data_IF_459190845541
#
_entry.id   IF_459190845541
#
_cell.length_a   1.000
_cell.length_b   1.000
_cell.length_c   1.000
_cell.angle_alpha   90.00
_cell.angle_beta   90.00
_cell.angle_gamma   90.00
#
_symmetry.space_group_name_H-M   'P 1'
#
loop_
_entity.id
_entity.type
_entity.pdbx_description
1 polymer ?
#
# COMPACT_ATOMS: atom_id res chain seq x y z
N UNK A 1 8.63 -15.29 8.23
CA UNK A 1 8.83 -14.45 9.97
C UNK A 1 7.95 -13.27 9.49
N UNK A 2 6.89 -13.19 10.21
CA UNK A 2 6.36 -12.24 10.76
C UNK A 2 6.59 -11.45 12.28
N UNK A 3 7.20 -10.07 12.18
CA UNK A 3 7.87 -9.30 12.46
C UNK A 3 7.15 -8.10 13.04
N UNK A 4 6.95 -7.28 14.66
CA UNK A 4 6.44 -6.28 14.13
C UNK A 4 8.02 -5.42 14.52
N UNK A 5 8.15 -4.15 13.20
CA UNK A 5 8.57 -2.87 13.69
C UNK A 5 8.17 -1.58 13.88
N UNK A 6 8.79 -0.45 14.18
CA UNK A 6 8.68 0.68 14.41
C UNK A 6 8.27 1.03 13.04
N UNK A 7 6.83 1.98 12.73
CA UNK A 7 6.69 2.54 11.66
C UNK A 7 7.61 3.77 11.07
N UNK A 8 7.36 3.49 9.81
CA UNK A 8 8.44 4.28 9.39
C UNK A 8 7.96 5.73 9.48
N UNK A 9 9.01 7.44 9.44
CA UNK A 9 8.64 8.22 9.25
C UNK A 9 8.25 8.37 7.80
N UNK A 10 6.74 9.17 7.71
CA UNK A 10 6.37 10.23 6.33
C UNK A 10 6.59 11.69 6.13
N UNK A 11 6.78 11.80 4.83
CA UNK A 11 7.12 11.24 3.84
C UNK A 11 8.34 10.40 3.95
N UNK A 12 8.71 9.38 3.38
CA UNK A 12 10.15 8.90 3.20
C UNK A 12 10.15 8.90 1.58
N UNK A 13 11.81 8.45 1.14
CA UNK A 13 12.75 8.11 -0.60
C UNK A 13 11.86 6.86 -0.79
N UNK A 14 11.34 6.71 -2.15
CA UNK A 14 10.60 5.11 -2.29
C UNK A 14 12.29 4.77 -2.60
N UNK A 15 13.01 4.89 -2.40
CA UNK A 15 14.73 4.36 -2.37
C UNK A 15 15.35 4.02 -1.26
N UNK A 16 13.84 4.08 -0.03
CA UNK A 16 14.74 3.97 1.42
C UNK A 16 14.62 2.36 1.90
N UNK A 17 15.75 1.65 2.44
CA UNK A 17 15.15 -0.03 2.63
C UNK A 17 13.68 -0.16 3.29
N UNK A 18 13.82 0.70 4.10
CA UNK A 18 12.17 0.60 5.34
C UNK A 18 10.82 0.67 4.32
N UNK A 19 11.08 1.42 2.79
CA UNK A 19 9.95 1.64 1.88
C UNK A 19 9.59 -0.12 1.46
N UNK A 20 10.72 -1.19 0.97
CA UNK A 20 10.75 -2.28 0.29
C UNK A 20 10.39 -2.84 1.35
N UNK A 21 10.73 -3.22 2.24
CA UNK A 21 10.60 -4.16 3.63
C UNK A 21 9.81 -4.32 4.27
N UNK A 22 8.70 -3.67 4.39
CA UNK A 22 7.49 -3.16 5.56
C UNK A 22 6.30 -3.26 4.85
N UNK A 23 5.36 -4.37 5.19
CA UNK A 23 3.95 -4.57 4.76
C UNK A 23 3.44 -3.55 6.23
N UNK A 24 2.41 -2.57 4.99
CA UNK A 24 1.80 -1.32 6.62
C UNK A 24 0.09 -1.64 6.23
N UNK A 25 -0.08 -1.93 8.09
CA UNK A 25 -1.64 -1.84 7.90
C UNK A 25 -1.97 -0.33 7.71
N UNK A 26 -3.07 -0.23 7.20
CA UNK A 26 -3.35 1.21 6.84
C UNK A 26 -4.34 1.75 7.56
N UNK A 27 -4.64 3.00 8.07
CA UNK A 27 -5.57 3.61 8.80
C UNK A 27 -6.54 3.67 8.19
N UNK A 28 -7.77 4.65 8.71
CA UNK A 28 -8.88 4.21 8.34
C UNK A 28 -9.62 5.12 6.50
N UNK A 29 -8.32 6.07 6.31
CA UNK A 29 -8.50 6.94 5.11
C UNK A 29 -8.01 5.76 4.07
N UNK A 30 -7.11 5.00 4.38
CA UNK A 30 -5.92 4.12 3.56
C UNK A 30 -5.86 4.72 2.04
N UNK A 31 -5.29 5.66 2.45
CA UNK A 31 -4.72 6.67 1.49
C UNK A 31 -3.56 6.86 1.18
N UNK A 32 -2.44 6.57 -0.09
CA UNK A 32 -1.24 6.39 -0.23
C UNK A 32 -0.76 8.08 -1.49
N UNK A 33 -0.06 8.37 -0.98
CA UNK A 33 0.61 9.84 -2.05
C UNK A 33 1.79 9.29 -2.39
N UNK A 34 2.04 9.67 -4.31
CA UNK A 34 3.54 9.61 -4.25
C UNK A 34 3.59 11.14 -4.51
N UNK A 35 4.60 11.75 -4.28
CA UNK A 35 5.11 13.56 -4.15
C UNK A 35 6.14 13.26 -5.22
N UNK A 36 5.46 13.89 -6.39
CA UNK A 36 7.32 13.69 -7.29
C UNK A 36 7.96 15.70 -6.90
N UNK A 37 9.63 15.52 -7.95
CA UNK A 37 10.18 16.59 -7.06
C UNK A 37 9.22 18.09 -7.99
N UNK A 38 8.46 17.98 -9.18
CA UNK A 38 8.01 18.83 -9.93
C UNK A 38 6.71 19.42 -9.54
N UNK A 39 6.30 18.76 -8.41
CA UNK A 39 4.67 19.00 -7.99
C UNK A 39 3.81 18.05 -7.91
N UNK A 40 3.78 16.84 -8.93
CA UNK A 40 3.21 15.95 -9.33
C UNK A 40 2.89 15.33 -8.03
N UNK A 41 1.47 14.84 -8.36
CA UNK A 41 1.11 13.73 -7.05
C UNK A 41 0.46 12.38 -7.88
N UNK A 42 0.60 11.36 -7.41
CA UNK A 42 -0.62 10.45 -7.82
C UNK A 42 -0.81 10.28 -6.68
N UNK A 43 -1.87 9.91 -6.16
CA UNK A 43 -2.85 9.52 -5.18
C UNK A 43 -3.48 8.04 -5.33
N UNK A 44 -3.38 7.29 -4.31
CA UNK A 44 -4.27 6.02 -4.37
C UNK A 44 -4.97 5.91 -3.13
N UNK A 45 -6.61 5.58 -3.21
CA UNK A 45 -7.33 5.33 -1.99
C UNK A 45 -7.82 3.70 -2.72
N UNK A 46 -7.56 3.19 -1.01
CA UNK A 46 -8.91 2.14 -1.42
C UNK A 46 -9.89 1.99 -0.35
N UNK A 47 -10.78 0.81 -0.67
CA UNK A 47 -12.30 0.13 0.04
C UNK A 47 -11.28 -0.66 0.99
N UNK A 48 -12.17 -0.44 2.43
CA UNK A 48 -12.17 -1.11 3.65
C UNK A 48 -11.15 -2.34 3.40
N UNK A 49 -11.46 -3.21 2.63
CA UNK A 49 -11.44 -4.76 2.22
C UNK A 49 -10.17 -4.85 1.61
N UNK A 50 -8.89 -3.77 1.71
CA UNK A 50 -7.92 -3.71 1.02
C UNK A 50 -6.94 -3.05 2.12
N UNK A 51 -7.00 -3.40 3.30
CA UNK A 51 -6.22 -3.06 4.74
C UNK A 51 -4.92 -2.84 4.80
N UNK A 52 -4.09 -3.65 4.15
CA UNK A 52 -2.48 -3.84 4.03
C UNK A 52 -2.15 -2.85 2.79
N UNK A 53 -0.93 -2.42 2.94
CA UNK A 53 0.20 -2.09 1.78
C UNK A 53 1.40 -2.15 1.63
N UNK A 54 1.53 -3.04 0.52
CA UNK A 54 2.76 -2.88 -0.11
C UNK A 54 3.51 -2.20 -0.48
N UNK A 55 4.57 -1.92 -0.09
CA UNK A 55 5.57 -0.65 -1.07
C UNK A 55 6.81 -1.14 -1.52
N UNK A 56 6.92 -1.35 -2.81
CA UNK A 56 8.37 -1.78 -3.16
C UNK A 56 8.93 -1.00 -4.20
N UNK A 57 10.22 -1.19 -4.55
CA UNK A 57 11.24 -1.21 -6.58
C UNK A 57 12.07 -1.80 -6.24
N UNK A 58 12.27 -2.10 -7.46
CA UNK A 58 14.01 -2.86 -7.16
C UNK A 58 15.65 -1.75 -8.03
N UNK A 59 16.15 -2.16 -7.10
CA UNK A 59 17.43 -1.30 -7.55
C UNK A 59 17.72 -0.62 -8.83
N UNK A 60 17.96 -0.30 -9.62
CA UNK A 60 18.61 0.21 -10.88
C UNK A 60 17.02 0.01 -11.82
N UNK A 61 15.81 0.17 -10.94
CA UNK A 61 15.07 -0.49 -12.24
C UNK A 61 13.63 0.91 -12.55
N UNK A 62 13.74 1.47 -13.55
CA UNK A 62 12.90 2.45 -12.75
C UNK A 62 11.63 2.71 -12.81
N UNK A 63 10.60 1.69 -11.68
CA UNK A 63 9.56 1.62 -11.41
C UNK A 63 9.12 1.58 -9.82
N UNK A 64 8.21 1.89 -9.18
CA UNK A 64 7.82 1.47 -7.94
C UNK A 64 6.74 1.03 -8.27
N UNK A 65 5.66 0.40 -6.60
CA UNK A 65 4.72 -0.39 -6.70
C UNK A 65 4.18 -0.08 -5.61
N UNK A 66 3.00 0.07 -5.62
CA UNK A 66 2.16 0.58 -4.45
C UNK A 66 0.95 0.04 -4.29
N UNK A 67 1.37 -0.86 -3.65
CA UNK A 67 0.46 -2.46 -3.62
C UNK A 67 -0.34 -2.68 -2.78
N UNK A 68 -2.09 -2.56 -2.74
CA UNK A 68 -3.07 -2.26 -2.21
C UNK A 68 -3.15 -4.47 -1.51
N UNK A 69 -3.26 -4.69 -0.10
CA UNK A 69 -3.21 -6.21 -0.03
C UNK A 69 -4.73 -6.32 0.66
N UNK A 70 -5.61 -7.27 0.75
CA UNK A 70 -6.28 -7.90 1.34
C UNK A 70 -6.08 -8.33 2.81
N UNK A 71 -5.03 -9.38 2.71
CA UNK A 71 -4.31 -9.98 3.84
C UNK A 71 -2.93 -9.65 3.63
N UNK A 72 -2.16 -10.03 5.00
CA UNK A 72 -0.75 -9.55 5.46
C UNK A 72 0.08 -10.83 4.40
N UNK A 73 1.67 -10.45 4.38
CA UNK A 73 2.18 -11.83 3.35
C UNK A 73 2.24 -12.91 4.07
N UNK A 74 2.18 -14.71 3.68
CA UNK A 74 2.16 -15.65 3.75
C UNK A 74 0.98 -15.71 4.63
N UNK A 75 -0.40 -15.28 4.87
CA UNK A 75 -2.06 -15.43 4.97
C UNK A 75 -2.54 -16.55 5.25
N UNK A 76 -2.02 -17.35 3.93
CA UNK A 76 -2.79 -18.85 4.02
C UNK A 76 -2.34 -19.65 5.03
N UNK A 77 -0.97 -19.63 5.66
CA UNK A 77 -0.23 -19.73 6.25
C UNK A 77 -0.74 -20.19 8.15
N UNK A 78 -1.11 -18.88 8.42
CA UNK A 78 -1.85 -17.92 9.04
C UNK A 78 -3.00 -18.39 9.96
N UNK A 79 -3.63 -19.13 10.33
CA UNK A 79 -4.87 -19.58 11.27
C UNK A 79 -5.60 -18.19 10.94
N UNK A 80 -6.87 -17.73 10.94
CA UNK A 80 -7.50 -16.72 10.46
C UNK A 80 -7.06 -14.73 9.80
N UNK A 81 -6.30 -15.23 9.39
CA UNK A 81 -5.46 -14.23 8.99
C UNK A 81 -5.78 -13.96 7.35
N UNK A 82 -5.99 -15.21 6.69
CA UNK A 82 -6.95 -14.80 5.41
C UNK A 82 -8.44 -14.69 4.90
N UNK A 83 -8.99 -13.67 4.62
CA UNK A 83 -10.04 -13.12 4.07
C UNK A 83 -10.81 -14.73 3.42
N UNK A 84 -11.67 -14.79 4.19
CA UNK A 84 -12.51 -16.16 3.52
C UNK A 84 -14.05 -15.90 3.26
N UNK A 85 -14.81 -16.33 2.36
CA UNK A 85 -15.66 -15.94 1.63
C UNK A 85 -16.71 -17.28 1.87
N UNK A 86 -17.91 -17.32 2.51
CA UNK A 86 -18.36 -18.65 2.00
C UNK A 86 -18.95 -18.49 0.83
N UNK A 87 -19.28 -20.09 0.50
CA UNK A 87 -19.61 -20.77 -0.82
C UNK A 87 -21.61 -20.06 -0.92
N UNK A 88 -21.41 -19.06 -2.41
CA UNK A 88 -21.92 -17.89 -3.11
C UNK A 88 -21.54 -16.94 -2.63
N UNK A 89 -20.85 -16.29 -1.41
CA UNK A 89 -20.89 -15.21 -1.20
C UNK A 89 -19.92 -14.33 -2.43
N UNK A 90 -19.84 -12.98 -2.65
CA UNK A 90 -19.69 -12.68 -3.49
C UNK A 90 -18.94 -11.42 -2.38
N UNK A 91 -17.63 -10.57 -2.65
CA UNK A 91 -17.43 -9.30 -2.56
C UNK A 91 -16.34 -8.59 -3.09
N UNK A 92 -16.46 -7.27 -3.28
CA UNK A 92 -15.67 -6.33 -3.92
C UNK A 92 -14.60 -5.69 -3.40
N UNK A 93 -13.97 -4.76 -4.17
CA UNK A 93 -12.62 -3.95 -3.89
C UNK A 93 -12.69 -3.02 -4.70
N UNK A 94 -12.36 -1.64 -4.42
CA UNK A 94 -11.87 -0.72 -5.20
C UNK A 94 -10.72 -0.01 -5.12
N UNK A 95 -10.15 0.46 -6.29
CA UNK A 95 -8.96 0.92 -6.21
C UNK A 95 -9.22 2.33 -6.91
N UNK A 96 -9.06 3.68 -5.80
CA UNK A 96 -9.33 5.14 -6.77
C UNK A 96 -8.03 5.76 -7.16
N UNK A 97 -7.21 5.72 -7.45
CA UNK A 97 -6.06 6.49 -8.41
C UNK A 97 -6.62 7.43 -9.20
N UNK A 98 -5.33 8.80 -8.52
CA UNK A 98 -6.50 10.22 -8.98
C UNK A 98 -4.72 10.76 -9.35
N UNK A 99 -4.41 11.72 -10.07
CA UNK A 99 -3.54 12.23 -10.39
C UNK A 99 -3.54 13.86 -10.55
N UNK A 100 -2.62 14.89 -9.74
CA UNK A 100 -2.91 16.09 -9.40
C UNK A 100 -1.71 16.68 -9.92
N UNK A 101 -1.94 17.75 -10.53
CA UNK A 101 -0.14 18.74 -10.71
C UNK A 101 -0.59 19.89 -9.44
N UNK A 102 0.11 19.74 -8.72
CA UNK A 102 0.09 21.32 -7.69
C UNK A 102 0.53 22.19 -8.59
N UNK A 103 -0.34 22.88 -8.85
CA UNK A 103 0.13 24.08 -9.28
C UNK A 103 0.76 25.27 -8.31
N UNK A 104 2.00 25.48 -8.46
CA UNK A 104 2.66 26.38 -7.34
C UNK A 104 1.72 28.06 -7.76
N UNK A 105 1.25 28.28 -6.73
CA UNK A 105 0.27 29.65 -6.56
C UNK A 105 1.83 30.84 -6.13
#
# INVERSE_FOLDING_TARGET
MTGNAPLPAFPLAITAEEANSLLLEMADNRETALLFPDGFVVRQRTSPTLPFRQCYTLPDQPFFCDEPWQAPAGAMNQPGAARLLAPGATEACEVLITSDHSRAG
#
